data_IF_062654141883
#
_entry.id   IF_062654141883
#
_cell.length_a   1.000
_cell.length_b   1.000
_cell.length_c   1.000
_cell.angle_alpha   90.00
_cell.angle_beta   90.00
_cell.angle_gamma   90.00
#
_symmetry.space_group_name_H-M   'P 1'
#
loop_
_entity.id
_entity.type
_entity.pdbx_description
1 polymer ?
#
# COMPACT_ATOMS: atom_id res chain seq x y z
N UNK A 1 -27.28 -46.53 57.62
CA UNK A 1 -27.66 -44.82 57.69
C UNK A 1 -27.00 -44.34 56.30
N UNK A 2 -27.64 -44.21 54.95
CA UNK A 2 -27.40 -43.60 53.98
C UNK A 2 -27.82 -42.51 54.26
N UNK A 3 -26.86 -41.15 53.91
CA UNK A 3 -26.88 -40.80 52.52
C UNK A 3 -25.87 -40.04 52.02
N UNK A 4 -25.51 -40.56 50.49
CA UNK A 4 -25.46 -39.45 49.21
C UNK A 4 -24.69 -38.15 49.45
N UNK A 5 -24.05 -37.67 48.85
CA UNK A 5 -23.34 -36.93 48.66
C UNK A 5 -22.98 -36.64 47.12
N UNK A 6 -23.51 -36.88 45.99
CA UNK A 6 -22.99 -37.10 44.62
C UNK A 6 -23.25 -35.36 44.24
N UNK A 7 -21.40 -35.12 43.57
CA UNK A 7 -21.32 -33.80 43.62
C UNK A 7 -21.83 -33.61 42.06
N UNK A 8 -22.19 -32.69 41.22
CA UNK A 8 -22.70 -32.71 40.18
C UNK A 8 -21.67 -32.13 39.00
N UNK A 9 -21.89 -33.27 38.15
CA UNK A 9 -21.05 -33.31 36.93
C UNK A 9 -21.27 -32.08 36.15
N UNK A 10 -20.45 -30.89 36.28
CA UNK A 10 -20.98 -29.91 35.34
C UNK A 10 -20.28 -29.98 34.18
N UNK A 11 -21.06 -30.07 32.59
CA UNK A 11 -20.99 -30.45 31.34
C UNK A 11 -19.58 -29.39 31.15
N UNK A 12 -18.56 -30.37 30.72
CA UNK A 12 -17.46 -29.68 29.93
C UNK A 12 -17.87 -28.70 28.94
N UNK A 13 -18.14 -27.46 28.73
CA UNK A 13 -18.57 -26.92 27.66
C UNK A 13 -17.71 -26.28 27.15
N UNK A 14 -16.63 -26.04 27.47
CA UNK A 14 -15.08 -25.48 27.06
C UNK A 14 -14.74 -25.67 25.61
N UNK A 15 -14.35 -27.27 25.42
CA UNK A 15 -13.47 -28.00 24.53
C UNK A 15 -14.25 -27.51 23.26
N UNK A 16 -15.03 -27.42 22.54
CA UNK A 16 -15.63 -27.49 21.56
C UNK A 16 -15.02 -26.18 20.67
N UNK A 17 -14.98 -24.87 21.91
CA UNK A 17 -15.00 -23.51 20.95
C UNK A 17 -13.80 -22.93 21.05
N UNK A 18 -12.52 -23.72 21.48
CA UNK A 18 -11.22 -23.81 21.43
C UNK A 18 -11.43 -24.26 19.99
N UNK A 19 -11.10 -25.56 19.36
CA UNK A 19 -11.18 -26.43 18.46
C UNK A 19 -12.24 -25.83 17.78
N UNK A 20 -12.99 -24.67 17.41
CA UNK A 20 -13.60 -23.91 16.29
C UNK A 20 -12.70 -22.54 16.05
N UNK A 21 -11.90 -21.86 16.87
CA UNK A 21 -11.27 -20.89 17.04
C UNK A 21 -10.02 -21.00 16.02
N UNK A 22 -9.59 -22.18 16.50
CA UNK A 22 -8.09 -22.67 15.69
C UNK A 22 -8.55 -23.41 14.44
N UNK A 23 -9.36 -23.94 14.30
CA UNK A 23 -10.22 -24.41 12.78
C UNK A 23 -10.20 -23.02 11.95
N UNK A 24 -10.68 -21.97 12.06
CA UNK A 24 -11.19 -20.96 11.81
C UNK A 24 -9.64 -20.17 11.55
N UNK A 25 -9.02 -19.56 12.17
CA UNK A 25 -7.50 -19.32 12.31
C UNK A 25 -6.69 -20.71 10.82
N UNK A 26 -6.84 -21.42 11.02
CA UNK A 26 -6.00 -21.96 9.49
C UNK A 26 -6.80 -22.58 8.62
N UNK A 27 -8.03 -21.84 8.55
CA UNK A 27 -8.55 -21.87 7.20
C UNK A 27 -8.46 -20.27 6.83
N UNK A 28 -8.58 -19.26 7.56
CA UNK A 28 -7.58 -18.30 7.48
C UNK A 28 -6.31 -17.92 6.79
N UNK A 29 -5.47 -18.40 7.28
CA UNK A 29 -3.92 -18.97 7.07
C UNK A 29 -4.13 -19.52 5.52
N UNK A 30 -5.13 -20.34 5.64
CA UNK A 30 -4.86 -21.43 4.56
C UNK A 30 -5.47 -20.29 2.93
N UNK A 31 -6.22 -19.65 3.05
CA UNK A 31 -7.21 -18.31 1.95
C UNK A 31 -6.20 -17.78 1.86
N UNK A 32 -5.12 -16.99 2.51
CA UNK A 32 -4.47 -16.10 2.78
C UNK A 32 -3.14 -16.42 1.97
N UNK A 33 -2.66 -17.81 2.09
CA UNK A 33 -1.84 -18.36 1.76
C UNK A 33 -2.16 -18.70 0.30
N UNK A 34 -3.20 -19.22 -0.40
CA UNK A 34 -3.56 -19.40 -1.77
C UNK A 34 -3.63 -17.86 -2.36
N UNK A 35 -4.40 -16.93 -2.41
CA UNK A 35 -4.72 -15.34 -2.56
C UNK A 35 -3.48 -15.16 -2.54
N UNK A 36 -2.10 -15.23 -2.31
CA UNK A 36 -0.73 -14.64 -2.48
C UNK A 36 0.03 -16.13 -3.55
N UNK A 37 -0.48 -16.95 -3.62
CA UNK A 37 0.23 -18.06 -4.59
C UNK A 37 -0.58 -17.49 -5.80
N UNK A 38 -1.99 -17.12 -5.93
CA UNK A 38 -2.88 -16.69 -7.18
C UNK A 38 -2.48 -15.38 -7.54
N UNK A 39 -1.86 -14.35 -6.72
CA UNK A 39 -1.41 -13.01 -7.25
C UNK A 39 -0.45 -13.08 -7.81
N UNK A 40 -0.55 -13.36 -9.39
CA UNK A 40 0.84 -12.62 -9.89
C UNK A 40 1.32 -11.60 -9.52
N UNK A 41 2.61 -11.32 -9.61
CA UNK A 41 3.60 -10.01 -8.68
C UNK A 41 3.21 -9.09 -9.79
N UNK A 42 2.41 -8.30 -8.85
CA UNK A 42 2.14 -7.22 -9.33
C UNK A 42 3.35 -6.18 -9.32
N UNK A 43 3.32 -5.52 -10.93
CA UNK A 43 4.11 -4.37 -11.06
C UNK A 43 4.70 -3.69 -9.91
N UNK A 44 6.01 -3.47 -9.85
CA UNK A 44 6.37 -2.35 -8.67
C UNK A 44 6.11 -1.19 -9.17
N UNK A 45 5.53 -0.40 -7.90
CA UNK A 45 4.87 1.26 -8.60
C UNK A 45 6.58 1.39 -9.04
N UNK A 46 6.29 1.77 -10.26
CA UNK A 46 7.39 2.57 -11.23
C UNK A 46 7.66 3.72 -10.45
N UNK A 47 8.91 3.91 -9.68
CA UNK A 47 9.38 5.03 -9.22
C UNK A 47 10.16 6.18 -10.49
N UNK A 48 10.18 6.96 -10.78
CA UNK A 48 10.68 7.96 -11.59
C UNK A 48 12.03 8.16 -10.90
N UNK A 49 13.69 7.79 -11.31
CA UNK A 49 14.34 8.26 -10.94
C UNK A 49 14.49 9.53 -10.63
N UNK A 50 15.61 10.09 -9.48
CA UNK A 50 15.27 11.36 -9.23
C UNK A 50 15.61 12.69 -10.39
N UNK A 51 17.40 11.90 -10.75
CA UNK A 51 18.03 12.40 -11.70
C UNK A 51 16.96 12.98 -12.95
N UNK A 52 16.28 11.74 -13.79
CA UNK A 52 15.23 11.90 -14.85
C UNK A 52 13.93 13.00 -14.15
N UNK A 53 14.03 13.29 -13.53
CA UNK A 53 13.17 14.28 -12.88
C UNK A 53 13.56 15.46 -13.35
N UNK A 54 14.94 16.05 -12.38
CA UNK A 54 15.99 16.78 -13.04
C UNK A 54 16.23 17.38 -14.25
N UNK A 55 16.39 16.51 -15.16
CA UNK A 55 16.66 16.18 -16.42
C UNK A 55 15.36 17.11 -17.21
N UNK A 56 14.16 16.17 -17.13
CA UNK A 56 13.33 16.89 -17.46
C UNK A 56 12.78 18.27 -17.44
N UNK A 57 12.61 18.97 -15.73
CA UNK A 57 12.67 20.35 -15.39
C UNK A 57 13.59 20.94 -16.23
N UNK A 58 15.07 20.52 -16.69
CA UNK A 58 15.75 21.28 -17.63
C UNK A 58 15.56 21.36 -18.62
N UNK A 59 14.60 20.88 -19.06
CA UNK A 59 14.41 20.81 -20.76
C UNK A 59 13.22 22.24 -20.90
N UNK A 60 12.41 22.49 -19.73
CA UNK A 60 11.26 23.24 -19.82
C UNK A 60 12.31 24.67 -20.20
N UNK A 61 11.82 25.40 -21.35
CA UNK A 61 12.65 26.61 -22.14
C UNK A 61 12.60 27.24 -20.90
N UNK A 62 13.29 28.62 -20.69
CA UNK A 62 13.22 29.91 -19.45
C UNK A 62 12.59 29.11 -18.17
N UNK A 63 12.63 28.66 -18.03
CA UNK A 63 12.36 28.13 -16.35
C UNK A 63 13.64 28.51 -15.89
N UNK A 64 13.33 29.35 -14.51
CA UNK A 64 14.28 30.05 -13.60
C UNK A 64 14.98 28.72 -12.71
N UNK A 65 16.25 28.72 -12.12
CA UNK A 65 17.33 27.88 -11.48
C UNK A 65 16.26 27.45 -10.25
N UNK A 66 15.60 28.37 -9.54
CA UNK A 66 14.97 28.91 -8.28
C UNK A 66 13.44 27.93 -8.24
N UNK A 67 13.04 28.01 -9.53
CA UNK A 67 11.85 27.64 -10.10
C UNK A 67 12.01 25.91 -10.24
N UNK A 68 12.94 25.63 -10.70
CA UNK A 68 13.61 24.11 -10.99
C UNK A 68 13.72 23.10 -9.47
N UNK A 69 14.72 24.43 -9.29
CA UNK A 69 14.15 23.70 -7.29
C UNK A 69 13.32 23.25 -6.79
N UNK A 70 12.44 24.27 -6.80
CA UNK A 70 11.07 24.32 -6.09
C UNK A 70 10.27 23.31 -6.79
N UNK A 71 10.20 23.11 -8.15
CA UNK A 71 9.47 22.09 -9.08
C UNK A 71 9.88 20.69 -8.55
N UNK A 72 11.02 20.56 -8.71
CA UNK A 72 11.50 19.35 -8.16
C UNK A 72 11.83 18.81 -7.01
N UNK A 73 11.34 19.82 -5.77
CA UNK A 73 10.78 18.97 -4.11
C UNK A 73 9.51 18.99 -4.33
N UNK A 74 8.99 19.72 -5.44
CA UNK A 74 7.51 19.04 -5.18
C UNK A 74 7.01 17.45 -5.84
N UNK A 75 7.99 17.16 -7.17
CA UNK A 75 7.95 16.33 -7.89
C UNK A 75 8.41 15.00 -7.50
N UNK A 76 9.53 15.18 -6.62
CA UNK A 76 9.81 13.53 -6.29
C UNK A 76 9.27 13.26 -5.29
N UNK A 77 8.08 13.82 -4.98
CA UNK A 77 7.34 12.86 -3.83
C UNK A 77 5.79 12.71 -4.64
N UNK A 78 5.78 12.87 -5.55
CA UNK A 78 4.48 12.53 -6.29
C UNK A 78 4.82 12.39 -7.58
N UNK A 79 4.65 10.81 -7.96
CA UNK A 79 4.57 10.43 -9.62
C UNK A 79 4.07 10.53 -10.17
N UNK A 80 2.66 10.68 -9.55
CA UNK A 80 1.26 11.34 -10.35
C UNK A 80 1.49 12.85 -10.59
N UNK A 81 2.15 13.69 -9.78
CA UNK A 81 2.35 15.05 -9.96
C UNK A 81 3.49 14.89 -11.45
N UNK A 82 4.53 14.16 -10.92
CA UNK A 82 5.59 14.14 -12.57
C UNK A 82 4.58 13.18 -13.60
N UNK A 83 4.19 12.48 -13.93
CA UNK A 83 3.10 12.08 -15.02
C UNK A 83 1.98 12.98 -15.14
N UNK A 84 1.87 13.85 -14.57
CA UNK A 84 1.10 14.72 -15.25
C UNK A 84 1.66 15.84 -15.82
N UNK A 85 2.70 16.27 -15.16
CA UNK A 85 3.88 16.99 -16.49
C UNK A 85 4.52 16.98 -17.54
N UNK A 86 4.31 15.62 -17.64
CA UNK A 86 4.95 14.76 -18.99
C UNK A 86 3.37 15.13 -19.59
N UNK A 87 1.84 14.53 -19.25
CA UNK A 87 1.15 14.98 -19.91
C UNK A 87 1.11 16.17 -20.93
N UNK A 88 1.43 17.11 -20.42
CA UNK A 88 1.40 18.57 -20.45
C UNK A 88 1.90 18.88 -21.79
N UNK A 89 1.37 19.29 -22.81
CA UNK A 89 2.29 19.90 -23.71
C UNK A 89 3.57 20.98 -23.19
N UNK A 90 4.75 21.03 -24.16
CA UNK A 90 5.63 21.97 -23.51
C UNK A 90 5.65 22.92 -23.04
N UNK A 91 5.08 23.68 -23.92
CA UNK A 91 4.70 25.12 -23.91
C UNK A 91 3.38 25.52 -22.55
N UNK A 92 2.96 24.52 -21.78
CA UNK A 92 1.98 24.48 -21.03
C UNK A 92 2.94 23.99 -19.86
N UNK A 93 3.93 23.48 -19.24
CA UNK A 93 4.72 23.30 -18.51
C UNK A 93 5.20 23.78 -17.65
N UNK A 94 5.85 25.24 -18.43
CA UNK A 94 6.65 26.44 -16.96
C UNK A 94 5.08 26.80 -16.80
N UNK A 95 4.03 27.13 -17.18
CA UNK A 95 2.93 28.16 -16.59
C UNK A 95 2.54 27.06 -15.53
N UNK A 96 2.14 26.34 -15.77
CA UNK A 96 1.88 25.11 -14.49
C UNK A 96 2.71 24.77 -13.67
N UNK A 97 3.74 24.61 -14.04
CA UNK A 97 5.00 24.42 -12.57
C UNK A 97 4.98 25.89 -12.01
N UNK A 98 4.68 27.20 -12.12
CA UNK A 98 4.46 28.81 -11.58
C UNK A 98 3.17 28.94 -11.11
N UNK A 99 2.24 28.17 -11.19
CA UNK A 99 0.37 28.19 -10.62
C UNK A 99 0.77 27.59 -9.15
#
# INVERSE_FOLDING_TARGET
MEPNEASPEVPHKTQRTGDAILCLLGDMKGSFNDALKSLEPLPLPQVTPPAEILATLEMIPDLARGDILRSYGKLILSERLYQALLELPMNFRKEWLLM
#
